data_IF_073294867961
#
_entry.id   IF_073294867961
#
_cell.length_a   1.000
_cell.length_b   1.000
_cell.length_c   1.000
_cell.angle_alpha   90.00
_cell.angle_beta   90.00
_cell.angle_gamma   90.00
#
_symmetry.space_group_name_H-M   'P 1'
#
loop_
_entity.id
_entity.type
_entity.pdbx_description
1 polymer ?
#
# COMPACT_ATOMS: atom_id res chain seq x y z
N UNK A 1 48.37 6.84 -6.33
CA UNK A 1 47.38 6.70 -5.25
C UNK A 1 46.42 5.79 -5.15
N UNK A 2 47.02 4.80 -3.97
CA UNK A 2 45.68 3.73 -4.46
C UNK A 2 45.15 4.19 -2.97
N UNK A 3 43.58 4.22 -3.78
CA UNK A 3 42.60 3.92 -2.79
C UNK A 3 42.51 2.72 -2.12
N UNK A 4 42.83 2.61 -1.06
CA UNK A 4 42.34 1.49 -0.33
C UNK A 4 41.12 1.29 0.52
N UNK A 5 40.30 0.47 -0.54
CA UNK A 5 38.76 0.07 -0.71
C UNK A 5 39.00 -1.35 0.84
N UNK A 6 39.32 -0.28 2.71
CA UNK A 6 38.76 -0.98 3.56
C UNK A 6 37.72 -1.59 3.80
N UNK A 7 37.49 -2.73 3.65
CA UNK A 7 35.88 -3.48 4.00
C UNK A 7 35.25 -3.35 5.44
N UNK A 8 34.30 -2.74 5.28
CA UNK A 8 34.05 -2.62 6.89
C UNK A 8 34.07 -3.50 7.86
N UNK A 9 34.27 -2.58 8.74
CA UNK A 9 34.75 -3.49 10.34
C UNK A 9 33.12 -4.28 10.30
N UNK A 10 32.90 -5.63 10.84
CA UNK A 10 31.84 -6.58 11.64
C UNK A 10 31.38 -6.27 12.70
N UNK A 11 31.59 -5.09 13.58
CA UNK A 11 31.17 -4.01 14.21
C UNK A 11 29.77 -3.03 13.65
N UNK A 12 30.55 -2.36 12.75
CA UNK A 12 30.30 -1.46 11.67
C UNK A 12 28.52 -1.88 11.07
N UNK A 13 28.56 -3.24 11.16
CA UNK A 13 27.52 -4.20 10.33
C UNK A 13 26.71 -4.33 11.02
N UNK A 14 27.11 -4.43 12.33
CA UNK A 14 26.01 -5.06 13.57
C UNK A 14 25.00 -3.62 14.11
N UNK A 15 25.49 -2.57 14.30
CA UNK A 15 25.49 -1.26 14.88
C UNK A 15 24.19 -0.57 14.18
N UNK A 16 24.63 -0.82 12.32
CA UNK A 16 24.06 0.04 11.29
C UNK A 16 22.41 -0.67 11.24
N UNK A 17 22.48 -1.87 11.21
CA UNK A 17 21.21 -2.98 11.41
C UNK A 17 20.36 -2.73 12.45
N UNK A 18 20.87 -2.78 13.61
CA UNK A 18 20.05 -2.45 14.68
C UNK A 18 19.60 -0.92 14.46
N UNK A 19 20.03 -0.18 14.50
CA UNK A 19 19.61 0.74 14.00
C UNK A 19 18.66 1.33 12.92
N UNK A 20 18.11 0.69 12.18
CA UNK A 20 17.11 0.56 10.73
C UNK A 20 16.48 -0.54 11.85
N UNK A 21 16.31 -1.28 12.71
CA UNK A 21 15.64 -2.18 12.87
C UNK A 21 14.60 -0.95 14.32
N UNK A 22 15.54 -0.40 15.13
CA UNK A 22 14.82 0.72 15.56
C UNK A 22 14.11 1.52 15.06
N UNK A 23 14.16 2.25 13.56
CA UNK A 23 13.08 3.26 12.89
C UNK A 23 12.53 2.62 12.55
N UNK A 24 12.47 1.23 12.34
CA UNK A 24 11.10 0.47 11.88
C UNK A 24 10.26 0.29 12.60
N UNK A 25 10.81 0.08 13.77
CA UNK A 25 9.72 0.03 15.00
C UNK A 25 9.23 1.32 15.41
N UNK A 26 10.05 2.76 15.37
CA UNK A 26 8.79 3.67 15.47
C UNK A 26 8.34 3.96 14.13
N UNK A 27 8.64 3.81 13.46
CA UNK A 27 7.67 4.06 11.89
C UNK A 27 6.57 3.56 12.37
N UNK A 28 6.50 2.12 12.39
CA UNK A 28 5.13 1.31 12.52
C UNK A 28 4.09 1.53 13.85
N UNK A 29 5.24 2.58 14.68
CA UNK A 29 4.38 2.39 15.56
C UNK A 29 3.86 4.26 15.41
N UNK A 30 4.42 5.57 15.01
CA UNK A 30 3.90 6.05 14.22
C UNK A 30 2.62 5.95 13.20
N UNK A 31 2.73 4.96 12.51
CA UNK A 31 1.51 4.50 11.95
C UNK A 31 0.28 3.93 12.45
N UNK A 32 0.19 3.30 13.54
CA UNK A 32 -0.72 2.71 14.48
C UNK A 32 -1.54 3.98 15.22
N UNK A 33 -0.56 5.02 15.69
CA UNK A 33 -1.21 6.32 16.17
C UNK A 33 -1.51 7.08 14.91
N UNK A 34 -1.67 6.81 13.62
CA UNK A 34 -2.00 7.84 12.52
C UNK A 34 -3.19 6.93 12.22
N UNK A 35 -3.09 5.71 12.49
CA UNK A 35 -4.95 4.83 12.32
C UNK A 35 -5.07 4.05 11.46
N UNK A 36 -3.52 3.71 11.01
CA UNK A 36 -3.27 2.81 9.85
C UNK A 36 -3.89 0.99 10.37
N UNK A 37 -4.92 0.28 9.99
CA UNK A 37 -4.91 -1.52 10.27
C UNK A 37 -3.82 -1.77 10.21
N UNK A 38 -4.11 -2.72 11.74
CA UNK A 38 -2.70 -3.87 11.99
C UNK A 38 -2.46 -4.76 10.65
N UNK A 39 -2.95 -4.96 9.79
CA UNK A 39 -2.93 -5.68 8.17
C UNK A 39 -1.90 -4.96 7.47
N UNK A 40 -2.07 -3.75 7.56
CA UNK A 40 -1.30 -2.56 6.86
C UNK A 40 0.29 -2.85 7.34
N UNK A 41 0.12 -2.26 8.76
CA UNK A 41 1.45 -2.66 9.44
C UNK A 41 1.94 -3.60 9.17
N UNK A 42 1.10 -4.94 9.37
CA UNK A 42 2.39 -5.90 8.86
C UNK A 42 3.11 -5.95 7.87
N UNK A 43 1.75 -5.44 6.89
CA UNK A 43 2.51 -5.77 5.17
C UNK A 43 3.99 -4.46 5.09
N UNK A 44 3.76 -3.52 5.94
CA UNK A 44 4.67 -2.43 6.07
C UNK A 44 6.07 -3.09 6.73
N UNK A 45 6.13 -3.90 7.91
CA UNK A 45 6.46 -4.38 8.63
C UNK A 45 7.59 -5.35 7.26
N UNK A 46 6.84 -6.62 7.03
CA UNK A 46 7.42 -7.43 6.48
C UNK A 46 8.22 -7.02 5.19
N UNK A 47 7.84 -5.33 4.47
CA UNK A 47 8.53 -4.65 3.13
C UNK A 47 9.89 -3.95 3.51
N UNK A 48 9.65 -3.04 4.97
CA UNK A 48 10.50 -2.60 5.83
C UNK A 48 11.89 -3.78 5.89
N UNK A 49 11.16 -4.85 6.12
CA UNK A 49 12.41 -5.99 6.96
C UNK A 49 13.26 -6.38 5.99
N UNK A 50 12.56 -6.75 4.70
CA UNK A 50 13.13 -7.15 3.30
C UNK A 50 14.38 -6.03 2.99
N UNK A 51 13.84 -4.86 3.12
CA UNK A 51 14.90 -3.98 2.90
C UNK A 51 16.04 -3.35 3.30
N UNK A 52 15.31 -3.55 4.58
CA UNK A 52 17.05 -3.71 6.00
C UNK A 52 17.91 -4.93 5.43
N UNK A 53 17.12 -6.00 5.06
CA UNK A 53 18.45 -7.48 5.11
C UNK A 53 19.47 -7.25 3.84
N UNK A 54 18.29 -6.39 2.46
CA UNK A 54 18.91 -6.54 1.56
C UNK A 54 20.04 -5.16 1.73
N UNK A 55 19.74 -3.84 2.46
CA UNK A 55 20.93 -3.07 2.70
C UNK A 55 21.78 -4.05 3.57
N UNK A 56 21.57 -4.68 4.15
CA UNK A 56 23.01 -5.26 5.32
C UNK A 56 23.83 -6.03 4.00
N UNK A 57 23.08 -6.94 3.40
CA UNK A 57 23.49 -8.04 2.33
C UNK A 57 24.64 -7.40 1.31
N UNK A 58 24.24 -6.07 0.82
CA UNK A 58 24.87 -5.31 -0.24
C UNK A 58 25.52 -3.35 0.15
N UNK A 59 25.77 -4.13 1.87
CA UNK A 59 26.62 -2.88 2.69
C UNK A 59 25.99 -1.48 2.23
N UNK A 60 25.12 -1.61 2.12
CA UNK A 60 24.11 -0.30 1.82
C UNK A 60 24.16 0.60 3.08
N UNK A 61 24.69 1.86 3.35
CA UNK A 61 24.45 2.53 4.60
C UNK A 61 23.23 3.54 4.38
N UNK A 62 23.09 3.90 3.67
CA UNK A 62 22.07 5.22 3.13
C UNK A 62 21.01 4.50 3.02
N UNK A 63 19.62 5.00 3.68
CA UNK A 63 18.14 4.48 3.15
C UNK A 63 17.44 5.78 3.01
N UNK A 64 17.71 5.84 1.63
CA UNK A 64 17.38 6.41 0.56
C UNK A 64 16.57 6.25 -0.81
N UNK A 65 15.95 7.07 -1.92
CA UNK A 65 15.52 6.43 -2.85
C UNK A 65 16.32 6.23 -3.60
N UNK A 66 17.51 5.89 -3.53
CA UNK A 66 18.58 5.77 -4.46
C UNK A 66 18.58 3.93 -3.96
N UNK A 67 18.97 3.82 -2.74
CA UNK A 67 18.57 2.56 -2.51
C UNK A 67 17.51 1.43 -2.37
N UNK A 68 16.49 2.71 -2.40
CA UNK A 68 15.08 1.83 -3.17
C UNK A 68 15.21 1.14 -4.06
N UNK A 69 15.69 1.91 -5.23
CA UNK A 69 15.33 1.63 -6.70
C UNK A 69 16.37 0.73 -6.73
N UNK A 70 17.91 0.28 -6.22
CA UNK A 70 18.45 -0.75 -6.57
C UNK A 70 17.76 -2.03 -5.84
N UNK A 71 17.08 -2.10 -4.62
CA UNK A 71 16.69 -2.92 -4.35
C UNK A 71 15.14 -3.45 -4.86
N UNK A 72 14.94 -2.67 -5.87
CA UNK A 72 13.22 -2.92 -7.02
C UNK A 72 13.99 -3.55 -7.81
N UNK A 73 14.97 -3.59 -8.16
CA UNK A 73 15.66 -3.78 -9.48
C UNK A 73 16.00 -5.60 -9.14
N UNK A 74 15.89 -5.90 -7.90
CA UNK A 74 16.49 -7.39 -7.72
C UNK A 74 14.87 -8.27 -7.59
N UNK A 75 13.95 -7.79 -7.57
CA UNK A 75 12.49 -7.86 -7.96
C UNK A 75 12.03 -8.82 -8.86
N UNK A 76 11.24 -9.65 -9.24
CA UNK A 76 11.12 -10.47 -10.80
C UNK A 76 9.75 -9.16 -11.21
N UNK A 77 10.70 -9.19 -12.61
CA UNK A 77 9.95 -7.95 -12.96
C UNK A 77 8.10 -8.20 -13.51
N UNK A 78 7.92 -9.60 -13.50
CA UNK A 78 6.62 -10.09 -13.97
C UNK A 78 5.49 -9.74 -12.45
N UNK A 79 5.62 -9.05 -11.17
CA UNK A 79 5.24 -8.82 -10.58
C UNK A 79 4.73 -7.40 -10.43
N UNK A 80 5.03 -6.25 -11.83
CA UNK A 80 4.76 -4.74 -12.09
C UNK A 80 3.72 -4.43 -10.57
N UNK A 81 2.63 -5.27 -10.09
CA UNK A 81 1.67 -4.78 -8.91
C UNK A 81 2.41 -4.54 -7.84
N UNK A 82 3.29 -5.85 -7.46
CA UNK A 82 3.73 -6.11 -6.02
C UNK A 82 5.20 -4.58 -6.29
N UNK A 83 5.59 -4.28 -7.52
CA UNK A 83 6.90 -3.74 -7.24
C UNK A 83 6.49 -2.21 -6.58
N UNK A 84 5.39 -1.58 -7.32
CA UNK A 84 4.93 -0.85 -7.43
C UNK A 84 4.09 -0.20 -5.90
N UNK A 85 3.80 -1.60 -5.18
CA UNK A 85 2.83 -1.50 -3.88
C UNK A 85 4.30 -1.27 -2.58
N UNK A 86 5.48 -2.02 -3.32
CA UNK A 86 6.59 -2.02 -2.70
C UNK A 86 7.33 -0.77 -2.67
N UNK A 87 7.47 -0.34 -3.55
CA UNK A 87 8.09 0.48 -3.89
C UNK A 87 6.92 2.13 -2.93
N UNK A 88 6.10 2.43 -3.10
CA UNK A 88 5.31 3.21 -2.37
C UNK A 88 5.67 2.90 -0.58
N UNK A 89 5.46 1.89 -0.13
CA UNK A 89 5.75 1.71 1.55
C UNK A 89 7.42 1.83 1.60
N UNK A 90 8.08 1.74 1.05
CA UNK A 90 9.49 1.93 1.34
C UNK A 90 9.77 3.61 1.25
N UNK A 91 9.23 4.01 -0.06
CA UNK A 91 9.05 5.61 0.05
C UNK A 91 8.66 6.53 1.28
N UNK A 92 7.34 5.72 1.46
CA UNK A 92 6.77 6.37 2.97
C UNK A 92 7.72 6.36 3.74
N UNK A 93 8.11 4.85 4.50
CA UNK A 93 9.27 4.88 5.09
C UNK A 93 10.64 6.02 5.14
N UNK A 94 10.98 6.23 4.13
CA UNK A 94 12.87 6.90 4.33
C UNK A 94 12.09 8.31 4.18
N UNK A 95 10.68 8.39 3.83
CA UNK A 95 10.09 9.95 3.94
C UNK A 95 9.56 10.49 5.46
N UNK A 96 9.17 9.41 6.68
CA UNK A 96 9.39 9.35 7.87
C UNK A 96 10.46 9.26 8.46
N UNK A 97 11.34 8.70 7.67
CA UNK A 97 13.01 8.90 8.61
C UNK A 97 13.75 10.09 8.57
N UNK A 98 13.02 11.19 7.71
CA UNK A 98 13.48 13.01 7.06
C UNK A 98 12.34 13.54 8.12
N UNK A 99 10.84 13.32 7.62
CA UNK A 99 10.35 13.92 8.36
C UNK A 99 9.97 14.24 9.70
N UNK A 100 9.82 12.90 10.09
CA UNK A 100 8.98 12.20 11.15
C UNK A 100 7.45 12.36 11.46
N UNK A 101 7.05 12.53 9.74
CA UNK A 101 5.26 12.76 9.73
C UNK A 101 5.02 11.54 9.05
N UNK A 102 3.56 11.02 9.76
CA UNK A 102 2.85 10.11 9.01
C UNK A 102 1.67 11.01 8.05
N UNK A 103 1.28 10.44 6.94
CA UNK A 103 -0.17 11.24 6.56
C UNK A 103 -0.84 10.24 6.84
N UNK A 104 -2.33 10.76 7.63
CA UNK A 104 -3.25 9.77 7.81
C UNK A 104 -3.60 8.86 7.15
N UNK A 105 -4.28 7.73 6.95
CA UNK A 105 -4.64 7.02 5.51
C UNK A 105 -6.26 7.65 5.17
N UNK A 106 -5.63 7.92 3.65
CA UNK A 106 -6.88 8.62 3.26
C UNK A 106 -8.07 7.43 3.45
N UNK A 107 -9.35 8.03 3.90
CA UNK A 107 -10.61 6.87 4.17
C UNK A 107 -11.13 7.52 2.93
N UNK A 108 -11.42 6.78 2.33
CA UNK A 108 -12.35 6.50 0.85
C UNK A 108 -13.75 6.54 1.70
N UNK A 109 -14.63 6.99 1.38
CA UNK A 109 -15.46 7.20 1.63
C UNK A 109 -16.43 6.41 0.65
N UNK A 110 -17.01 5.31 1.08
CA UNK A 110 -17.26 4.12 0.38
C UNK A 110 -18.87 4.89 -0.09
N UNK A 111 -19.94 5.13 -0.81
CA UNK A 111 -21.14 5.30 -0.92
C UNK A 111 -21.92 3.92 -0.75
N UNK A 112 -22.25 3.88 0.76
CA UNK A 112 -23.13 2.67 0.54
C UNK A 112 -24.47 2.58 0.82
N UNK A 113 -25.10 3.35 0.21
CA UNK A 113 -26.44 3.81 -0.11
C UNK A 113 -26.14 3.72 -1.80
N UNK A 114 -26.50 2.74 -2.35
CA UNK A 114 -27.10 2.63 -3.38
C UNK A 114 -28.62 3.39 -3.85
N UNK A 115 -28.57 4.75 -4.53
CA UNK A 115 -30.15 4.70 -4.75
C UNK A 115 -30.12 5.22 -6.26
N UNK A 116 -31.67 4.88 -6.61
CA UNK A 116 -32.09 5.01 -8.03
C UNK A 116 -32.46 4.01 -8.75
N UNK A 117 -32.58 3.47 -9.53
CA UNK A 117 -32.90 2.17 -10.74
C UNK A 117 -31.90 1.70 -10.66
N UNK A 118 -30.24 1.76 -11.02
CA UNK A 118 -29.13 1.45 -10.86
C UNK A 118 -28.70 0.82 -9.54
N UNK A 119 -28.86 1.73 -8.90
CA UNK A 119 -28.61 1.48 -7.41
C UNK A 119 -29.43 0.43 -6.71
N UNK A 120 -30.80 0.28 -7.33
CA UNK A 120 -31.21 -0.89 -6.40
C UNK A 120 -30.78 -2.09 -7.30
N UNK A 121 -30.53 -2.10 -8.38
CA UNK A 121 -30.04 -3.68 -8.96
C UNK A 121 -28.87 -3.90 -8.24
N UNK A 122 -28.22 -2.76 -7.76
CA UNK A 122 -26.97 -3.18 -7.05
C UNK A 122 -27.10 -3.61 -5.95
N UNK A 123 -27.93 -2.91 -5.01
CA UNK A 123 -28.49 -3.58 -3.91
C UNK A 123 -28.98 -4.78 -3.67
N UNK A 124 -29.74 -5.29 -4.88
CA UNK A 124 -30.25 -6.61 -5.06
C UNK A 124 -29.57 -7.53 -4.84
N UNK A 125 -28.08 -7.29 -5.78
CA UNK A 125 -27.40 -8.14 -5.97
C UNK A 125 -26.51 -8.01 -5.29
N UNK A 126 -26.21 -7.30 -4.11
CA UNK A 126 -25.31 -7.80 -2.95
C UNK A 126 -26.16 -8.95 -1.80
N UNK A 127 -27.34 -8.41 -1.76
CA UNK A 127 -28.18 -9.19 -1.05
C UNK A 127 -27.95 -10.66 -1.66
N UNK A 128 -28.34 -10.61 -2.79
CA UNK A 128 -27.96 -12.52 -3.31
C UNK A 128 -26.55 -12.41 -2.93
N UNK A 129 -25.70 -12.08 -3.05
CA UNK A 129 -24.09 -12.78 -2.62
C UNK A 129 -23.85 -13.06 -0.94
N UNK A 130 -24.58 -12.07 -0.47
CA UNK A 130 -24.81 -12.35 1.06
C UNK A 130 -25.35 -13.56 1.27
N UNK A 131 -26.68 -14.27 0.72
CA UNK A 131 -27.19 -15.29 0.72
C UNK A 131 -26.45 -16.18 -0.02
N UNK A 132 -25.42 -16.45 -0.79
CA UNK A 132 -24.59 -17.08 -1.05
C UNK A 132 -23.50 -17.72 -0.01
N UNK A 133 -23.55 -16.76 0.74
CA UNK A 133 -22.73 -16.91 2.44
C UNK A 133 -20.83 -16.57 2.15
N UNK A 134 -21.12 -15.27 1.08
CA UNK A 134 -19.55 -14.69 0.73
C UNK A 134 -19.19 -13.89 1.84
N UNK A 135 -18.22 -14.13 1.69
CA UNK A 135 -17.26 -13.22 2.89
C UNK A 135 -17.37 -11.49 3.11
N UNK A 136 -17.93 -11.15 4.24
CA UNK A 136 -18.03 -9.69 3.92
C UNK A 136 -16.83 -8.99 3.53
N UNK A 137 -15.41 -9.28 3.30
CA UNK A 137 -14.67 -8.68 2.55
C UNK A 137 -14.96 -8.36 1.10
N UNK A 138 -15.01 -9.94 0.66
CA UNK A 138 -15.53 -9.92 -0.75
C UNK A 138 -16.75 -9.06 -1.13
N UNK A 139 -17.78 -9.21 -0.11
CA UNK A 139 -19.28 -7.76 0.06
C UNK A 139 -18.61 -6.66 -0.35
N UNK A 140 -17.81 -6.07 0.64
CA UNK A 140 -17.11 -4.78 0.63
C UNK A 140 -16.16 -4.55 -0.48
N UNK A 141 -15.86 -5.38 -1.29
CA UNK A 141 -15.06 -5.09 -2.63
C UNK A 141 -15.90 -4.78 -3.60
N UNK A 142 -17.55 -5.82 -3.71
CA UNK A 142 -17.98 -5.27 -4.73
C UNK A 142 -18.66 -4.00 -4.43
N UNK A 143 -19.41 -3.88 -3.07
CA UNK A 143 -19.69 -2.17 -2.76
C UNK A 143 -18.92 -0.99 -3.57
N UNK A 144 -17.50 -1.49 -2.98
CA UNK A 144 -16.52 -0.90 -3.30
C UNK A 144 -16.73 0.18 -5.18
N UNK A 145 -16.33 -1.27 -5.48
CA UNK A 145 -16.83 -1.64 -7.11
C UNK A 145 -18.06 -0.83 -7.96
N UNK A 146 -19.39 -0.48 -6.74
CA UNK A 146 -20.57 -0.36 -7.64
C UNK A 146 -20.54 1.23 -6.83
N UNK A 147 -19.73 1.79 -5.92
CA UNK A 147 -19.71 3.15 -5.66
C UNK A 147 -19.08 3.73 -6.94
N UNK A 148 -17.72 3.03 -7.55
CA UNK A 148 -16.93 4.04 -8.93
C UNK A 148 -18.00 3.60 -9.69
N UNK A 149 -18.55 2.84 -9.70
CA UNK A 149 -19.77 2.72 -11.00
C UNK A 149 -20.43 3.70 -10.74
N UNK A 150 -21.69 3.99 -10.60
CA UNK A 150 -22.67 4.92 -9.92
C UNK A 150 -21.91 6.24 -10.10
N UNK A 151 -20.63 6.39 -9.41
CA UNK A 151 -20.07 7.93 -9.47
C UNK A 151 -20.04 8.44 -10.86
N UNK A 152 -19.63 7.10 -11.82
CA UNK A 152 -19.20 7.34 -13.32
C UNK A 152 -19.88 7.61 -13.84
N UNK A 153 -21.07 6.74 -13.81
CA UNK A 153 -22.78 7.50 -14.39
C UNK A 153 -23.00 8.72 -14.11
N UNK A 154 -23.11 9.12 -12.90
CA UNK A 154 -23.44 10.64 -12.19
C UNK A 154 -22.73 11.80 -12.78
N UNK A 155 -21.36 11.24 -13.06
CA UNK A 155 -20.35 12.45 -13.88
C UNK A 155 -21.47 12.07 -14.94
N UNK A 156 -22.04 12.02 -15.78
CA UNK A 156 -22.24 11.27 -17.53
C UNK A 156 -23.65 11.70 -17.52
N UNK A 157 -24.61 11.75 -16.49
CA UNK A 157 -25.82 12.34 -16.15
C UNK A 157 -26.37 10.99 -16.57
N UNK A 158 -25.81 10.00 -16.17
CA UNK A 158 -26.56 8.63 -16.59
C UNK A 158 -27.52 7.88 -15.25
N UNK A 159 -28.83 7.64 -15.18
CA UNK A 159 -29.62 7.99 -14.24
C UNK A 159 -30.15 6.45 -14.77
N UNK A 160 -30.57 5.95 -15.73
CA UNK A 160 -31.68 4.84 -16.00
C UNK A 160 -30.63 3.33 -16.37
N UNK A 161 -30.82 2.19 -16.92
CA UNK A 161 -30.39 1.28 -17.52
C UNK A 161 -30.49 1.56 -18.83
N UNK A 162 -31.66 2.13 -19.15
CA UNK A 162 -31.83 2.58 -20.62
C UNK A 162 -30.72 3.52 -21.24
N UNK A 163 -30.51 4.06 -20.62
CA UNK A 163 -29.47 5.43 -20.99
C UNK A 163 -28.28 4.56 -20.90
N UNK A 164 -27.39 3.51 -20.46
CA UNK A 164 -26.31 3.06 -20.26
C UNK A 164 -25.92 2.87 -21.78
N UNK A 165 -24.58 3.76 -22.48
CA UNK A 165 -24.44 3.13 -23.80
C UNK A 165 -23.44 2.08 -23.47
N UNK A 166 -22.30 1.50 -24.86
CA UNK A 166 -21.59 0.65 -25.42
C UNK A 166 -19.92 1.37 -24.69
N UNK A 167 -19.63 2.68 -24.38
CA UNK A 167 -18.92 3.42 -23.64
C UNK A 167 -18.80 3.79 -22.53
N UNK A 168 -20.17 3.24 -21.60
CA UNK A 168 -20.26 3.24 -20.20
C UNK A 168 -19.56 1.90 -19.18
#
# INVERSE_FOLDING_TARGET
CGESNVAPSKYSIMDNKNHFESKVSDFLEAMRKAGYSESTIRQYKKTCRLFIVYMDINYIQDCNVESINLFLKTMPQEKTRSIHGTNYRLLLFVNYLTDRTIQKPVVRYVIRKFSGEIGGIMTKYLHLLEEQRLSPKTIDGYEHVFSYFLRHLSLRNVFRISDIGEDD
#
